data_IF_353126678029
#
_entry.id   IF_353126678029
#
_cell.length_a   1.000
_cell.length_b   1.000
_cell.length_c   1.000
_cell.angle_alpha   90.00
_cell.angle_beta   90.00
_cell.angle_gamma   90.00
#
_symmetry.space_group_name_H-M   'P 1'
#
loop_
_entity.id
_entity.type
_entity.pdbx_description
1 polymer ?
#
# COMPACT_ATOMS: atom_id res chain seq x y z
N UNK A 1 -28.18 -27.55 -29.34
CA UNK A 1 -28.57 -27.78 -27.98
C UNK A 1 -27.14 -28.19 -27.05
N UNK A 2 -27.06 -27.20 -26.59
CA UNK A 2 -26.69 -26.82 -25.04
C UNK A 2 -27.23 -25.48 -24.80
N UNK A 3 -28.21 -25.31 -23.99
CA UNK A 3 -28.81 -24.20 -23.11
C UNK A 3 -28.29 -24.66 -22.24
N UNK A 4 -27.60 -23.03 -22.02
CA UNK A 4 -27.21 -22.65 -20.91
C UNK A 4 -28.03 -21.14 -20.27
N UNK A 5 -29.28 -21.92 -19.90
CA UNK A 5 -30.14 -20.55 -19.31
C UNK A 5 -29.19 -20.58 -17.96
N UNK A 6 -29.39 -19.55 -17.44
CA UNK A 6 -29.18 -18.15 -16.51
C UNK A 6 -28.65 -17.00 -16.13
N UNK A 7 -28.30 -16.54 -16.82
CA UNK A 7 -27.98 -14.80 -16.92
C UNK A 7 -29.13 -14.45 -16.31
N UNK A 8 -29.62 -14.32 -14.68
CA UNK A 8 -30.86 -13.75 -13.94
C UNK A 8 -30.15 -12.08 -14.35
N UNK A 9 -31.12 -11.19 -14.70
CA UNK A 9 -30.91 -9.79 -14.41
C UNK A 9 -32.13 -9.02 -13.71
N UNK A 10 -31.91 -8.13 -13.27
CA UNK A 10 -30.98 -7.18 -12.18
C UNK A 10 -31.80 -6.94 -10.94
N UNK A 11 -31.98 -7.83 -9.83
CA UNK A 11 -32.06 -6.88 -8.61
C UNK A 11 -30.95 -5.80 -8.30
N UNK A 12 -30.80 -4.62 -8.39
CA UNK A 12 -29.84 -3.69 -8.36
C UNK A 12 -29.49 -3.31 -7.12
N UNK A 13 -28.14 -4.57 -6.62
CA UNK A 13 -27.23 -4.05 -5.32
C UNK A 13 -27.00 -3.30 -5.21
N UNK A 14 -27.68 -2.57 -3.69
CA UNK A 14 -27.31 -0.74 -2.97
C UNK A 14 -25.74 -0.75 -2.52
N UNK A 15 -25.46 -0.48 -2.70
CA UNK A 15 -23.80 -0.38 -2.03
C UNK A 15 -23.71 1.36 -1.37
N UNK A 16 -23.84 1.79 -0.10
CA UNK A 16 -23.60 2.92 0.35
C UNK A 16 -22.17 2.73 1.03
N UNK A 17 -21.47 3.71 1.29
CA UNK A 17 -20.26 3.95 1.91
C UNK A 17 -20.49 5.20 3.57
N UNK A 18 -20.42 4.34 4.33
CA UNK A 18 -20.93 4.80 5.87
C UNK A 18 -20.16 6.35 6.23
N UNK A 19 -18.95 6.12 6.50
CA UNK A 19 -17.72 6.51 6.90
C UNK A 19 -16.50 7.41 6.29
N UNK A 20 -16.85 7.19 4.50
CA UNK A 20 -15.48 7.58 3.87
C UNK A 20 -14.51 8.70 4.39
N UNK A 21 -13.25 8.40 3.95
CA UNK A 21 -12.69 9.81 4.09
C UNK A 21 -13.42 10.72 3.13
N UNK A 22 -13.33 12.53 3.45
CA UNK A 22 -13.53 13.03 2.48
C UNK A 22 -13.54 13.18 1.22
N UNK A 23 -11.79 13.01 1.10
CA UNK A 23 -11.41 12.98 -0.33
C UNK A 23 -11.24 11.24 -1.26
N UNK A 24 -11.81 10.29 -0.21
CA UNK A 24 -11.68 8.89 -0.59
C UNK A 24 -13.85 8.58 -0.79
N UNK A 25 -14.45 9.73 -0.78
CA UNK A 25 -15.97 9.30 -0.67
C UNK A 25 -15.89 8.59 -2.09
N UNK A 26 -16.43 7.27 -2.60
CA UNK A 26 -16.09 6.64 -3.46
C UNK A 26 -17.55 6.55 -4.52
N UNK A 27 -17.46 6.96 -5.26
CA UNK A 27 -18.35 6.88 -6.84
C UNK A 27 -18.09 5.55 -7.78
N UNK A 28 -18.21 4.32 -6.96
CA UNK A 28 -17.88 3.14 -7.48
C UNK A 28 -18.72 3.08 -9.16
N UNK A 29 -18.07 2.82 -10.04
CA UNK A 29 -18.86 2.47 -11.08
C UNK A 29 -18.47 1.20 -11.73
N UNK A 30 -20.24 0.46 -12.35
CA UNK A 30 -20.07 -0.74 -12.61
C UNK A 30 -20.21 -0.44 -13.70
N UNK A 31 -20.15 0.10 -14.82
CA UNK A 31 -20.76 -0.11 -16.18
C UNK A 31 -19.82 -0.94 -17.24
N UNK A 32 -18.65 -1.21 -16.59
CA UNK A 32 -17.37 -1.61 -17.75
C UNK A 32 -17.30 -3.09 -16.85
N UNK A 33 -18.36 -3.33 -15.58
CA UNK A 33 -17.77 -4.81 -15.11
C UNK A 33 -18.60 -5.92 -16.03
N UNK A 34 -18.71 -7.18 -15.32
CA UNK A 34 -18.95 -8.23 -15.98
C UNK A 34 -21.06 -8.04 -15.06
N UNK A 35 -20.89 -8.24 -13.87
CA UNK A 35 -21.95 -7.72 -13.14
C UNK A 35 -22.10 -6.21 -12.89
N UNK A 36 -23.28 -5.80 -13.93
CA UNK A 36 -23.36 -4.24 -13.93
C UNK A 36 -24.39 -4.00 -12.99
N UNK A 37 -25.35 -5.05 -12.60
CA UNK A 37 -27.03 -4.06 -11.79
C UNK A 37 -26.29 -3.96 -10.33
N UNK A 38 -25.36 -2.94 -10.23
CA UNK A 38 -24.78 -2.60 -8.86
C UNK A 38 -24.99 -1.19 -8.98
N UNK A 39 -25.61 -0.38 -7.00
CA UNK A 39 -25.57 1.15 -7.33
C UNK A 39 -25.25 1.64 -6.47
N UNK A 40 -24.79 3.08 -6.21
CA UNK A 40 -24.68 3.59 -4.92
C UNK A 40 -25.91 3.90 -4.27
N UNK A 41 -26.05 4.14 -2.67
CA UNK A 41 -27.56 4.25 -2.01
C UNK A 41 -26.81 5.76 -1.32
N UNK A 42 -27.49 6.81 -0.91
CA UNK A 42 -27.41 7.53 0.56
C UNK A 42 -27.91 6.86 1.57
N UNK A 43 -29.17 5.69 1.38
CA UNK A 43 -29.77 5.51 2.70
C UNK A 43 -29.25 4.15 3.08
N UNK A 44 -29.49 3.93 4.11
CA UNK A 44 -28.70 2.99 5.27
C UNK A 44 -29.97 1.52 5.09
N UNK A 45 -30.95 2.28 4.87
CA UNK A 45 -32.30 0.96 4.66
C UNK A 45 -32.72 0.30 3.33
N UNK A 46 -31.96 0.71 2.70
CA UNK A 46 -31.90 0.14 1.10
C UNK A 46 -30.90 -0.48 0.48
N UNK A 47 -29.15 -0.62 1.58
CA UNK A 47 -28.13 -0.92 0.98
C UNK A 47 -28.42 -2.32 1.69
N UNK A 48 -28.19 -2.98 0.29
CA UNK A 48 -27.38 -4.53 0.44
C UNK A 48 -26.16 -4.53 1.30
N UNK A 49 -25.60 -3.59 1.11
CA UNK A 49 -24.00 -3.67 1.68
C UNK A 49 -23.41 -2.00 2.17
N UNK A 50 -23.39 -2.28 3.56
CA UNK A 50 -22.45 -1.08 4.21
C UNK A 50 -20.97 -1.23 4.01
N UNK A 51 -20.41 -0.20 3.47
CA UNK A 51 -19.02 0.08 3.76
C UNK A 51 -18.27 0.92 5.16
N UNK A 52 -17.74 0.32 6.08
CA UNK A 52 -17.36 1.01 7.25
C UNK A 52 -15.72 1.32 6.98
N UNK A 53 -15.49 2.73 7.14
CA UNK A 53 -14.34 2.66 7.06
C UNK A 53 -13.52 2.54 8.68
N UNK A 54 -12.51 1.57 9.19
CA UNK A 54 -12.70 1.13 10.25
C UNK A 54 -11.51 2.02 11.04
N UNK A 55 -11.14 3.17 10.54
CA UNK A 55 -10.08 4.23 10.84
C UNK A 55 -10.97 5.28 11.42
N UNK A 56 -12.50 5.29 11.19
CA UNK A 56 -13.47 6.50 11.50
C UNK A 56 -14.60 5.82 12.32
N UNK A 57 -14.36 4.93 13.39
CA UNK A 57 -15.75 4.10 13.74
C UNK A 57 -15.79 4.85 15.16
N UNK A 58 -14.60 5.70 15.53
CA UNK A 58 -14.58 6.56 17.18
C UNK A 58 -16.14 7.73 16.59
N UNK A 59 -16.96 7.71 17.79
CA UNK A 59 -18.18 7.94 18.17
C UNK A 59 -19.12 8.02 17.01
N UNK A 60 -18.79 7.20 16.19
CA UNK A 60 -19.88 6.72 14.85
C UNK A 60 -21.18 5.75 15.77
N UNK A 61 -22.29 6.07 15.60
CA UNK A 61 -23.64 5.45 15.71
C UNK A 61 -24.04 4.29 14.84
N UNK A 62 -24.04 3.03 15.20
CA UNK A 62 -24.16 2.44 13.96
C UNK A 62 -25.74 2.12 13.70
N UNK A 63 -26.14 1.69 12.10
CA UNK A 63 -27.16 1.79 11.57
C UNK A 63 -28.13 0.86 12.07
N UNK A 64 -29.58 0.97 11.97
CA UNK A 64 -30.00 -0.17 11.93
C UNK A 64 -29.68 -1.57 11.08
N UNK A 65 -29.54 -3.09 11.30
CA UNK A 65 -29.24 -3.83 10.12
C UNK A 65 -30.63 -4.54 9.90
N UNK A 66 -31.29 -4.13 8.81
CA UNK A 66 -31.73 -5.30 8.09
C UNK A 66 -31.20 -6.30 7.59
N UNK A 67 -32.33 -7.51 8.10
CA UNK A 67 -31.97 -9.10 7.67
C UNK A 67 -31.37 -9.12 6.79
N UNK A 68 -30.72 -9.67 6.00
CA UNK A 68 -29.49 -10.18 4.86
C UNK A 68 -28.58 -8.89 4.56
N UNK A 69 -28.60 -7.98 5.05
CA UNK A 69 -27.72 -7.01 4.47
C UNK A 69 -26.20 -7.18 5.41
N UNK A 70 -25.47 -6.66 4.69
CA UNK A 70 -23.94 -7.41 4.72
C UNK A 70 -23.07 -5.76 5.19
N UNK A 71 -22.50 -6.30 5.94
CA UNK A 71 -21.62 -5.34 6.78
C UNK A 71 -19.86 -5.30 6.06
N UNK A 72 -18.99 -4.78 5.64
CA UNK A 72 -17.55 -4.85 5.07
C UNK A 72 -16.80 -3.41 5.70
N UNK A 73 -15.92 -4.25 6.30
CA UNK A 73 -14.91 -3.35 7.67
C UNK A 73 -13.60 -2.67 6.21
N UNK A 74 -13.69 -1.70 5.73
CA UNK A 74 -12.15 -1.70 5.06
C UNK A 74 -11.25 -0.41 6.30
N UNK A 75 -10.14 -0.93 5.17
CA UNK A 75 -8.60 -0.11 5.75
C UNK A 75 -7.56 -0.05 4.71
N UNK A 76 -7.02 0.60 4.35
CA UNK A 76 -6.00 1.11 3.92
C UNK A 76 -4.36 0.82 4.89
N UNK A 77 -4.44 1.33 5.80
CA UNK A 77 -3.48 1.62 6.99
C UNK A 77 -3.24 -0.35 7.13
N UNK A 78 -2.30 -0.44 7.89
CA UNK A 78 -1.62 -1.21 8.75
C UNK A 78 -2.55 -1.45 10.21
N UNK A 79 -2.38 -3.27 10.72
CA UNK A 79 -3.28 -2.98 11.93
C UNK A 79 -2.59 -2.81 12.83
N UNK A 80 -0.75 -1.94 13.10
CA UNK A 80 0.05 -1.63 14.10
C UNK A 80 -0.67 -0.02 14.01
N UNK A 81 -1.55 0.56 12.93
CA UNK A 81 -2.10 1.71 13.11
C UNK A 81 -2.77 2.29 14.32
N UNK A 82 -2.42 3.22 14.74
CA UNK A 82 -2.85 4.14 16.53
C UNK A 82 -4.79 4.12 15.48
N UNK A 83 -5.10 4.34 14.72
CA UNK A 83 -6.86 4.42 14.70
C UNK A 83 -7.63 3.10 14.21
N UNK A 84 -6.97 1.49 14.43
CA UNK A 84 -7.37 0.46 14.64
C UNK A 84 -8.13 0.54 15.82
N UNK A 85 -7.58 0.91 17.00
CA UNK A 85 -8.36 0.98 17.88
C UNK A 85 -9.57 1.45 18.17
N UNK A 86 -10.62 2.14 17.15
CA UNK A 86 -11.63 2.60 17.10
C UNK A 86 -12.35 1.49 16.39
N UNK A 87 -11.67 0.11 16.47
CA UNK A 87 -12.72 -0.90 15.94
C UNK A 87 -12.81 -1.43 17.13
N UNK A 88 -12.25 -1.14 18.38
CA UNK A 88 -12.22 -2.15 19.87
C UNK A 88 -13.54 -1.51 20.24
N UNK A 89 -14.66 -1.57 20.10
CA UNK A 89 -16.08 -1.85 20.40
C UNK A 89 -16.98 -3.13 20.53
N UNK A 90 -17.25 -3.15 21.72
CA UNK A 90 -18.11 -4.31 22.13
C UNK A 90 -19.79 -4.75 20.74
N UNK A 91 -20.08 -3.38 20.22
CA UNK A 91 -21.27 -3.65 19.59
C UNK A 91 -20.85 -3.42 18.11
N UNK A 92 -19.64 -4.17 17.66
CA UNK A 92 -19.34 -3.94 16.37
C UNK A 92 -18.53 -5.51 16.43
N UNK A 93 -18.72 -6.37 17.51
CA UNK A 93 -18.88 -7.87 17.27
C UNK A 93 -19.74 -8.72 16.71
N UNK A 94 -19.47 -9.45 15.79
CA UNK A 94 -20.43 -10.69 15.00
C UNK A 94 -20.92 -9.51 13.79
N UNK A 95 -20.77 -8.24 13.51
CA UNK A 95 -21.11 -7.23 12.73
C UNK A 95 -20.60 -7.04 11.63
N UNK A 96 -19.34 -7.26 11.36
CA UNK A 96 -19.00 -7.72 9.40
C UNK A 96 -19.04 -8.84 9.31
N UNK A 97 -19.25 -8.87 7.41
CA UNK A 97 -18.88 -10.03 7.16
C UNK A 97 -17.76 -10.48 6.45
N UNK A 98 -17.34 -9.39 5.57
CA UNK A 98 -16.60 -8.88 4.70
C UNK A 98 -15.62 -8.06 5.09
N UNK A 99 -13.98 -7.97 4.59
CA UNK A 99 -13.32 -7.33 4.70
C UNK A 99 -12.49 -7.08 4.01
N UNK A 100 -11.87 -5.71 3.83
CA UNK A 100 -11.12 -5.35 2.90
C UNK A 100 -9.48 -4.32 3.67
N UNK A 101 -9.12 -5.03 3.57
CA UNK A 101 -7.83 -4.59 4.14
C UNK A 101 -6.42 -5.06 3.32
N UNK A 102 -5.53 -4.74 3.82
CA UNK A 102 -3.94 -5.10 2.86
C UNK A 102 -3.61 -7.13 3.26
N UNK A 103 -4.11 -7.40 4.59
CA UNK A 103 -3.83 -8.86 4.77
C UNK A 103 -4.82 -9.78 3.89
N UNK A 104 -3.96 -10.88 3.21
CA UNK A 104 -4.33 -11.74 2.44
C UNK A 104 -5.25 -12.33 2.44
N UNK A 105 -5.52 -12.61 3.50
CA UNK A 105 -6.62 -13.63 4.17
C UNK A 105 -8.11 -12.61 4.61
N UNK A 106 -8.04 -11.35 3.84
CA UNK A 106 -8.98 -10.42 3.94
C UNK A 106 -9.93 -10.68 2.91
N UNK A 107 -11.47 -10.53 3.00
CA UNK A 107 -12.10 -11.13 1.80
C UNK A 107 -12.26 -10.27 0.04
N UNK A 108 -11.93 -9.24 0.56
CA UNK A 108 -11.17 -8.24 -0.76
C UNK A 108 -9.82 -7.58 -0.12
N UNK A 109 -8.92 -8.13 -0.92
CA UNK A 109 -7.44 -7.91 -0.36
C UNK A 109 -7.27 -6.72 -0.91
N UNK A 110 -6.50 -5.29 -0.50
CA UNK A 110 -6.07 -4.00 -1.03
C UNK A 110 -4.78 -4.70 -1.22
N UNK A 111 -4.28 -4.46 -2.71
CA UNK A 111 -3.06 -4.25 -3.10
C UNK A 111 -2.79 -2.73 -4.24
N UNK A 112 -1.80 -2.13 -3.33
CA UNK A 112 -1.85 -0.67 -3.75
C UNK A 112 -0.66 -0.73 -5.06
N UNK A 113 -0.71 -1.72 -5.59
CA UNK A 113 0.24 -2.03 -7.20
C UNK A 113 -0.10 -3.20 -7.36
N UNK A 114 0.45 -3.82 -8.68
CA UNK A 114 0.84 -4.61 -9.38
C UNK A 114 1.76 -4.29 -10.35
N UNK A 115 2.80 -5.12 -10.25
CA UNK A 115 3.71 -4.55 -11.40
C UNK A 115 4.10 -5.57 -12.14
N UNK A 116 4.28 -5.35 -14.05
CA UNK A 116 4.39 -6.13 -15.00
C UNK A 116 5.51 -6.64 -15.46
N UNK A 117 6.29 -7.25 -16.72
CA UNK A 117 7.03 -7.26 -16.92
C UNK A 117 6.64 -6.66 -18.42
N UNK A 118 7.54 -5.72 -19.26
CA UNK A 118 7.14 -5.00 -20.53
C UNK A 118 8.66 -5.12 -21.15
N UNK A 119 8.33 -4.91 -22.42
CA UNK A 119 9.60 -4.80 -23.62
C UNK A 119 10.40 -3.46 -22.49
N UNK A 120 11.46 -3.80 -22.24
CA UNK A 120 12.81 -2.67 -22.34
C UNK A 120 12.92 -1.83 -22.85
N UNK A 121 13.02 -0.68 -22.41
CA UNK A 121 12.79 0.51 -22.51
C UNK A 121 14.20 1.02 -23.43
N UNK A 122 14.24 1.74 -24.27
CA UNK A 122 15.30 2.03 -24.72
C UNK A 122 15.74 3.40 -24.08
N UNK A 123 17.31 3.36 -23.81
CA UNK A 123 17.60 5.02 -22.85
C UNK A 123 18.91 4.63 -23.09
N UNK A 124 19.48 6.01 -23.39
CA UNK A 124 20.96 5.89 -22.56
C UNK A 124 21.34 5.86 -21.04
N UNK A 125 21.18 4.50 -20.52
CA UNK A 125 22.02 4.10 -19.23
C UNK A 125 23.03 5.18 -18.95
N UNK A 126 24.01 5.28 -19.35
CA UNK A 126 25.50 5.98 -19.28
C UNK A 126 24.94 7.16 -19.19
N UNK A 127 24.75 8.04 -19.39
CA UNK A 127 23.74 9.05 -19.39
C UNK A 127 22.74 9.64 -18.37
N UNK A 128 22.00 8.44 -17.79
CA UNK A 128 21.27 8.29 -16.55
C UNK A 128 21.88 8.34 -15.90
N UNK A 129 23.06 7.55 -15.73
CA UNK A 129 24.01 7.38 -14.28
C UNK A 129 24.71 8.70 -14.34
N UNK A 130 25.39 9.12 -15.08
CA UNK A 130 26.11 10.56 -14.97
C UNK A 130 25.40 11.76 -14.56
N UNK A 131 23.83 12.06 -14.84
CA UNK A 131 23.66 12.47 -14.23
C UNK A 131 22.91 12.83 -12.86
N UNK A 132 23.35 11.68 -12.38
CA UNK A 132 22.93 11.36 -10.82
C UNK A 132 23.32 12.11 -10.13
N UNK A 133 23.45 12.73 -9.31
CA UNK A 133 23.79 13.90 -8.20
C UNK A 133 23.65 13.49 -7.07
N UNK A 134 23.01 12.89 -6.48
CA UNK A 134 22.72 12.56 -5.07
C UNK A 134 22.52 10.76 -5.03
N UNK A 135 22.54 10.33 -3.98
CA UNK A 135 22.90 9.01 -3.50
C UNK A 135 21.17 8.33 -3.36
N UNK A 136 21.03 8.96 -1.98
CA UNK A 136 19.75 8.43 -1.83
C UNK A 136 18.41 9.57 -1.13
N UNK A 137 17.35 9.28 -1.42
CA UNK A 137 16.26 9.83 -1.31
C UNK A 137 15.41 9.02 -0.37
N UNK A 138 14.66 9.95 0.71
CA UNK A 138 13.72 9.57 1.28
C UNK A 138 12.45 10.42 1.70
N UNK A 139 11.27 9.94 1.58
CA UNK A 139 9.76 10.85 1.45
C UNK A 139 9.35 10.35 2.78
N UNK A 140 9.12 11.01 3.60
CA UNK A 140 8.68 10.67 5.29
C UNK A 140 8.22 11.78 5.54
N UNK A 141 6.62 12.00 6.19
CA UNK A 141 5.93 12.99 6.79
C UNK A 141 5.84 12.30 8.24
N UNK A 142 5.57 11.02 8.31
CA UNK A 142 5.54 10.11 9.92
C UNK A 142 6.46 9.85 9.91
N UNK A 143 7.26 10.29 11.38
CA UNK A 143 8.53 10.77 12.19
C UNK A 143 8.44 9.68 13.35
N UNK A 144 7.42 8.80 13.57
CA UNK A 144 7.55 7.90 15.07
C UNK A 144 6.65 6.96 14.72
N UNK A 145 7.10 5.98 14.21
CA UNK A 145 6.59 4.59 13.47
C UNK A 145 7.09 3.02 13.85
N UNK A 146 5.59 2.49 13.64
CA UNK A 146 5.86 1.05 14.36
C UNK A 146 7.49 0.23 14.22
N UNK A 147 7.51 0.66 12.77
CA UNK A 147 8.53 -0.47 12.37
C UNK A 147 9.91 0.41 12.77
N UNK A 148 9.66 1.50 13.65
CA UNK A 148 11.11 2.23 13.66
C UNK A 148 12.32 2.86 12.61
N UNK A 149 11.29 3.17 11.24
CA UNK A 149 12.25 3.21 10.14
C UNK A 149 13.07 4.49 10.77
N UNK A 150 12.68 5.31 11.17
CA UNK A 150 13.49 6.74 11.40
C UNK A 150 14.96 6.36 12.17
N UNK A 151 14.74 5.60 12.80
CA UNK A 151 15.89 4.89 14.02
C UNK A 151 17.21 3.94 12.74
N UNK A 152 16.49 3.39 12.00
CA UNK A 152 16.90 2.35 10.82
C UNK A 152 17.86 4.02 10.02
N UNK A 153 17.01 4.26 9.37
CA UNK A 153 17.68 5.64 8.30
C UNK A 153 19.01 6.31 8.93
N UNK A 154 18.37 6.77 10.38
CA UNK A 154 19.54 7.56 11.12
C UNK A 154 21.38 6.80 11.34
N UNK A 155 20.99 5.48 11.32
CA UNK A 155 22.22 5.28 11.50
C UNK A 155 22.58 4.74 10.01
N UNK A 156 21.57 4.55 8.93
CA UNK A 156 22.40 4.37 7.82
C UNK A 156 22.75 5.20 6.82
N UNK A 157 22.11 6.37 7.74
CA UNK A 157 22.90 8.04 7.07
C UNK A 157 24.55 8.09 7.84
N UNK A 158 24.77 7.38 8.53
CA UNK A 158 26.56 8.20 9.40
C UNK A 158 27.10 7.33 7.95
N UNK A 159 26.85 6.09 6.54
CA UNK A 159 27.66 5.06 5.94
C UNK A 159 27.15 5.62 3.95
N UNK A 160 26.02 6.57 4.39
CA UNK A 160 25.91 7.07 2.85
C UNK A 160 25.03 8.31 2.84
N UNK A 161 25.34 9.12 2.05
CA UNK A 161 24.43 10.41 2.24
C UNK A 161 22.70 10.06 1.72
N UNK A 162 21.85 10.48 2.81
CA UNK A 162 20.15 10.96 2.60
C UNK A 162 20.07 11.66 2.66
N UNK A 163 19.44 12.07 1.74
CA UNK A 163 18.34 13.45 1.61
C UNK A 163 16.75 13.50 2.11
N UNK A 164 16.30 13.91 2.63
CA UNK A 164 15.50 13.44 4.10
C UNK A 164 14.17 14.66 3.28
N UNK A 165 13.19 14.38 2.68
CA UNK A 165 12.39 15.44 2.16
C UNK A 165 10.68 14.77 3.00
N UNK A 166 10.07 15.94 3.62
CA UNK A 166 8.89 16.06 4.11
C UNK A 166 9.19 16.85 5.69
N UNK A 167 7.75 16.05 6.20
CA UNK A 167 7.91 17.02 7.90
C UNK A 167 9.06 15.95 8.83
N UNK A 168 9.47 15.27 8.28
CA UNK A 168 10.71 14.57 9.09
C UNK A 168 12.02 14.66 8.62
N UNK A 169 12.43 15.57 7.79
CA UNK A 169 13.22 16.47 7.04
C UNK A 169 13.69 17.96 6.96
N UNK A 170 14.70 18.11 6.32
CA UNK A 170 14.87 19.88 5.85
C UNK A 170 14.68 20.17 4.43
N UNK A 171 14.39 19.03 3.72
CA UNK A 171 14.33 19.30 2.24
C UNK A 171 12.30 18.95 2.19
N UNK A 172 12.30 19.89 0.64
CA UNK A 172 10.87 19.85 0.00
C UNK A 172 10.75 19.83 -1.20
N UNK A 173 10.03 19.26 -2.05
CA UNK A 173 9.68 19.34 -3.55
C UNK A 173 8.56 20.00 -4.24
N UNK A 174 9.08 20.33 -5.43
CA UNK A 174 6.93 20.79 -5.76
C UNK A 174 7.12 22.14 -5.19
N UNK A 175 5.58 22.84 -5.49
CA UNK A 175 4.86 23.47 -4.89
C UNK A 175 4.09 23.14 -3.71
N UNK A 176 4.44 23.21 -2.53
CA UNK A 176 3.81 23.13 -1.57
C UNK A 176 2.20 22.68 -1.54
N UNK A 177 2.29 21.10 -1.59
CA UNK A 177 2.82 19.90 -0.99
C UNK A 177 1.72 18.72 -0.83
N UNK A 178 2.23 17.89 -1.05
CA UNK A 178 2.03 16.43 -0.90
C UNK A 178 2.94 16.36 0.81
N UNK A 179 1.85 16.08 1.96
CA UNK A 179 2.59 16.06 3.14
C UNK A 179 3.82 16.59 3.60
N UNK A 180 5.00 17.75 3.26
CA UNK A 180 4.98 18.71 1.96
C UNK A 180 6.06 18.76 1.38
N UNK A 181 7.08 17.04 0.72
CA UNK A 181 7.54 16.97 0.07
C UNK A 181 6.55 17.15 -1.81
N UNK A 182 5.97 17.87 -1.86
CA UNK A 182 5.68 18.49 -3.28
C UNK A 182 4.62 17.93 -3.83
N UNK A 183 4.04 18.00 -5.00
CA UNK A 183 3.38 17.48 -6.49
C UNK A 183 4.29 15.70 -6.49
N UNK A 184 2.88 15.15 -6.61
CA UNK A 184 3.54 13.87 -6.46
C UNK A 184 4.13 13.31 -7.58
N UNK A 185 4.07 13.91 -8.92
CA UNK A 185 4.81 13.53 -10.61
C UNK A 185 5.97 14.36 -10.03
N UNK A 186 6.28 15.75 -10.13
CA UNK A 186 7.15 16.66 -10.12
C UNK A 186 8.03 15.73 -9.21
N UNK A 187 7.87 15.28 -7.81
CA UNK A 187 8.91 15.23 -6.84
C UNK A 187 9.62 13.52 -7.28
N UNK A 188 8.68 12.61 -8.38
CA UNK A 188 8.99 11.12 -8.54
C UNK A 188 10.42 11.72 -10.06
N UNK A 189 9.62 12.29 -10.74
CA UNK A 189 10.43 12.84 -11.73
C UNK A 189 11.93 14.03 -10.80
N UNK A 190 12.17 14.67 -10.42
CA UNK A 190 13.05 14.95 -9.60
C UNK A 190 14.10 13.84 -9.13
N UNK A 191 13.48 12.52 -8.21
CA UNK A 191 14.16 11.53 -8.05
C UNK A 191 14.84 10.60 -9.35
N UNK A 192 13.86 10.53 -9.82
CA UNK A 192 14.80 10.03 -11.67
C UNK A 192 15.41 10.46 -12.38
N UNK A 193 15.56 11.97 -11.97
CA UNK A 193 16.51 12.67 -12.18
C UNK A 193 17.79 12.09 -11.85
N UNK A 194 17.59 12.34 -10.33
CA UNK A 194 18.88 12.98 -9.36
C UNK A 194 19.65 12.08 -8.71
N UNK A 195 18.53 11.15 -8.68
CA UNK A 195 19.02 10.11 -7.46
C UNK A 195 18.90 8.83 -7.70
N UNK A 196 19.82 7.87 -6.81
CA UNK A 196 20.52 6.65 -7.15
C UNK A 196 19.09 5.76 -6.65
N UNK A 197 18.97 5.80 -5.65
CA UNK A 197 17.78 5.32 -4.46
C UNK A 197 17.12 5.90 -3.89
N UNK A 198 16.02 4.78 -4.09
CA UNK A 198 15.06 5.14 -3.21
C UNK A 198 14.62 4.91 -1.72
N UNK A 199 14.63 5.53 -1.07
CA UNK A 199 14.16 4.41 -0.02
C UNK A 199 12.91 4.30 0.26
N UNK A 200 12.28 2.69 0.23
CA UNK A 200 10.80 2.60 0.16
C UNK A 200 10.04 1.98 1.23
N UNK A 201 10.87 2.57 2.56
CA UNK A 201 10.29 1.88 4.20
C UNK A 201 8.98 2.24 4.65
N UNK A 202 8.76 1.01 4.75
CA UNK A 202 6.91 1.15 5.38
C UNK A 202 7.26 1.15 6.55
N UNK A 203 6.05 2.01 6.89
CA UNK A 203 6.06 2.75 8.85
C UNK A 203 5.64 1.29 9.58
N UNK A 204 5.79 0.47 9.29
CA UNK A 204 5.09 -0.68 10.32
C UNK A 204 5.76 -2.13 9.50
N UNK A 205 6.13 -3.28 10.43
CA UNK A 205 6.63 -4.34 10.04
C UNK A 205 5.13 -5.50 9.98
N UNK A 206 4.39 -5.56 8.89
CA UNK A 206 3.23 -6.47 9.17
C UNK A 206 3.21 -7.19 7.87
N UNK A 207 2.58 -8.62 7.68
CA UNK A 207 2.53 -9.64 6.60
C UNK A 207 1.88 -8.79 5.15
N UNK A 208 2.23 -8.77 4.12
CA UNK A 208 1.63 -8.46 2.75
C UNK A 208 1.05 -6.76 3.35
N UNK A 209 1.73 -5.92 3.96
CA UNK A 209 1.91 -4.74 3.56
C UNK A 209 3.16 -4.27 3.26
N UNK A 210 2.28 -4.16 1.84
CA UNK A 210 3.43 -2.99 0.44
C UNK A 210 2.72 -2.04 -0.34
N UNK A 211 3.59 -0.95 0.20
CA UNK A 211 2.50 0.41 0.13
C UNK A 211 2.97 1.09 -1.47
N UNK A 212 2.23 2.15 -1.74
CA UNK A 212 2.72 3.67 -2.71
C UNK A 212 4.30 3.72 -2.61
N UNK A 213 5.17 3.56 -1.71
CA UNK A 213 6.38 3.64 -1.84
C UNK A 213 7.11 2.70 -2.28
N UNK A 214 6.50 1.62 -2.42
CA UNK A 214 7.82 1.04 -3.08
C UNK A 214 6.90 0.73 -5.24
N UNK A 215 5.68 0.83 -5.17
CA UNK A 215 5.15 1.17 -6.00
C UNK A 215 5.29 2.10 -7.19
N UNK A 216 5.31 3.38 -6.78
CA UNK A 216 5.13 4.15 -7.49
C UNK A 216 6.82 4.39 -7.88
N UNK A 217 7.73 3.33 -7.79
CA UNK A 217 8.94 3.44 -8.02
C UNK A 217 9.38 2.50 -9.60
N UNK A 218 8.02 2.23 -9.83
CA UNK A 218 7.54 1.25 -11.02
C UNK A 218 6.70 2.42 -12.01
N UNK A 219 6.79 3.35 -11.66
CA UNK A 219 5.56 3.99 -12.28
C UNK A 219 6.71 5.42 -13.26
N UNK A 220 7.49 5.00 -14.41
CA UNK A 220 8.49 4.87 -15.23
C UNK A 220 9.29 5.89 -14.23
N UNK A 221 10.02 5.84 -13.33
CA UNK A 221 10.88 6.22 -12.18
C UNK A 221 12.29 5.52 -12.24
N UNK A 222 13.06 5.81 -12.93
CA UNK A 222 14.81 5.75 -13.02
C UNK A 222 15.79 5.81 -11.79
N UNK A 223 14.89 5.09 -11.01
CA UNK A 223 15.68 4.81 -9.57
C UNK A 223 15.37 3.43 -8.76
N UNK A 224 16.15 3.10 -8.11
CA UNK A 224 16.57 1.80 -7.45
C UNK A 224 15.56 1.25 -6.13
N UNK A 225 14.46 1.19 -5.78
CA UNK A 225 14.20 1.27 -4.38
C UNK A 225 15.30 -0.17 -3.49
N UNK A 226 14.87 0.69 -2.02
CA UNK A 226 14.98 -0.09 -1.37
C UNK A 226 14.03 -0.04 -0.66
N UNK A 227 13.88 -1.28 0.12
CA UNK A 227 13.06 -2.09 0.83
C UNK A 227 13.38 -2.12 1.75
N UNK A 228 11.86 -1.65 3.19
CA UNK A 228 12.04 -2.40 4.37
C UNK A 228 10.65 -2.63 4.93
N UNK A 229 9.93 -3.98 5.76
CA UNK A 229 8.80 -3.52 5.77
C UNK A 229 8.25 -5.17 5.63
N UNK A 230 7.33 -5.55 6.35
CA UNK A 230 6.66 -6.57 7.30
C UNK A 230 6.47 -7.99 5.60
N UNK A 231 5.93 -7.41 4.29
CA UNK A 231 5.71 -7.67 3.44
C UNK A 231 7.01 -9.31 2.69
N UNK A 232 7.19 -10.18 2.11
CA UNK A 232 7.42 -10.80 1.53
C UNK A 232 7.72 -10.34 -0.20
N UNK A 233 8.84 -9.56 -0.09
CA UNK A 233 9.12 -8.74 -1.48
C UNK A 233 9.78 -10.00 -2.29
N UNK A 234 10.83 -10.89 -1.76
CA UNK A 234 11.26 -11.52 -2.51
C UNK A 234 10.66 -13.09 -3.44
N UNK A 235 9.44 -13.14 -2.51
CA UNK A 235 8.44 -14.06 -2.94
C UNK A 235 7.55 -13.20 -4.02
N UNK A 236 7.23 -12.11 -3.81
CA UNK A 236 6.41 -11.26 -4.61
C UNK A 236 7.05 -10.49 -5.95
N UNK A 237 8.24 -10.32 -5.70
CA UNK A 237 8.95 -9.64 -6.77
C UNK A 237 10.14 -9.72 -7.61
N UNK A 238 10.59 -10.28 -8.60
CA UNK A 238 11.33 -10.37 -9.23
C UNK A 238 13.09 -10.31 -8.65
N UNK A 239 13.78 -10.86 -8.83
CA UNK A 239 15.23 -10.30 -7.66
C UNK A 239 15.97 -9.45 -8.82
N UNK A 240 16.88 -8.52 -8.40
CA UNK A 240 17.65 -7.21 -9.01
C UNK A 240 17.05 -6.23 -9.15
N UNK A 241 15.71 -6.02 -9.03
CA UNK A 241 14.94 -4.60 -9.44
C UNK A 241 14.54 -4.14 -8.43
N UNK A 242 15.30 -5.18 -6.99
CA UNK A 242 14.83 -3.50 -5.30
C UNK A 242 16.64 -4.22 -4.82
N UNK A 243 16.76 -3.42 -3.73
CA UNK A 243 17.12 -4.05 -2.90
C UNK A 243 16.76 -3.96 -1.14
N UNK A 244 16.83 -5.00 -0.92
CA UNK A 244 16.32 -5.46 0.75
C UNK A 244 17.16 -5.47 1.33
N UNK A 245 16.76 -4.25 2.67
CA UNK A 245 16.90 -4.28 3.78
C UNK A 245 17.60 -5.52 4.84
N UNK A 246 16.61 -6.35 4.34
CA UNK A 246 16.58 -7.77 5.05
C UNK A 246 18.21 -8.65 4.85
N UNK A 247 18.69 -8.09 3.25
CA UNK A 247 19.93 -9.17 2.86
C UNK A 247 21.39 -8.15 3.98
N UNK A 248 20.86 -7.20 4.49
CA UNK A 248 21.98 -6.99 5.13
C UNK A 248 22.22 -7.28 6.77
N UNK A 249 23.33 -7.34 7.66
CA UNK A 249 23.21 -7.38 9.22
C UNK A 249 22.68 -6.54 9.63
N UNK A 250 22.79 -5.51 8.94
CA UNK A 250 22.51 -4.03 9.80
C UNK A 250 22.53 -2.52 8.75
N UNK A 251 22.05 -1.42 9.63
CA UNK A 251 21.94 -0.17 8.44
C UNK A 251 23.38 0.41 8.21
N UNK A 252 24.33 -0.30 8.61
CA UNK A 252 25.81 0.60 8.27
C UNK A 252 26.23 -0.59 7.04
N UNK A 253 25.87 -1.75 7.30
CA UNK A 253 26.68 -2.79 6.18
C UNK A 253 25.36 -2.32 4.90
N UNK A 254 24.37 -2.06 4.94
CA UNK A 254 23.70 -1.54 3.88
C UNK A 254 24.27 -0.15 3.42
N UNK A 255 24.36 0.91 4.34
CA UNK A 255 24.75 2.19 3.82
C UNK A 255 26.08 2.22 3.01
N UNK A 256 27.06 1.03 3.57
CA UNK A 256 28.56 0.99 2.65
C UNK A 256 28.27 0.11 1.49
N UNK A 257 27.23 -0.94 1.25
CA UNK A 257 26.74 -1.09 -0.35
C UNK A 257 26.11 -0.29 -0.94
N UNK A 258 25.45 0.50 -0.24
CA UNK A 258 24.69 1.61 -1.35
C UNK A 258 25.55 2.42 -1.72
N UNK A 259 26.48 2.93 -1.54
CA UNK A 259 28.10 3.60 -1.93
C UNK A 259 28.97 2.87 -2.30
N UNK A 260 29.07 1.67 -1.91
CA UNK A 260 30.07 1.02 -3.43
C UNK A 260 28.89 0.88 -4.53
N UNK A 261 27.73 0.36 -4.56
CA UNK A 261 27.01 0.17 -5.80
C UNK A 261 26.91 1.58 -6.99
N UNK A 262 26.39 2.96 -5.89
CA UNK A 262 26.57 4.12 -6.56
C UNK A 262 27.86 4.23 -7.23
N UNK A 263 29.25 4.25 -7.01
CA UNK A 263 30.40 4.72 -7.76
C UNK A 263 30.26 3.07 -8.42
N UNK A 264 30.14 2.25 -8.76
CA UNK A 264 30.13 0.88 -9.36
C UNK A 264 29.10 1.53 -10.76
N UNK A 265 29.58 2.00 -11.80
CA UNK A 265 28.55 2.24 -13.14
C UNK A 265 28.00 1.05 -13.64
N UNK A 266 28.91 -0.21 -14.03
CA UNK A 266 28.13 -1.21 -14.57
C UNK A 266 27.67 -1.74 -13.74
N UNK A 267 27.50 -2.01 -12.15
CA UNK A 267 26.48 -2.70 -11.76
C UNK A 267 25.61 -1.61 -11.56
N UNK A 268 25.66 -0.74 -11.31
CA UNK A 268 24.17 0.17 -10.71
C UNK A 268 23.28 -0.02 -12.37
N UNK A 269 24.21 0.05 -13.76
CA UNK A 269 23.30 0.40 -14.85
C UNK A 269 22.35 -0.93 -15.04
N UNK A 270 23.33 -2.30 -14.91
CA UNK A 270 22.63 -3.23 -14.81
C UNK A 270 21.17 -3.91 -13.78
N UNK A 271 21.67 -3.18 -12.75
CA UNK A 271 20.59 -3.49 -11.85
C UNK A 271 19.04 -2.18 -12.42
N UNK A 272 19.53 -0.81 -12.78
CA UNK A 272 18.78 0.03 -13.17
C UNK A 272 17.62 -0.48 -14.59
N UNK A 273 18.77 -1.76 -15.12
CA UNK A 273 17.90 -1.77 -17.03
C UNK A 273 16.77 -3.31 -16.24
N UNK A 274 17.33 -4.37 -15.61
CA UNK A 274 16.72 -4.95 -14.93
C UNK A 274 15.29 -4.55 -14.68
N UNK A 275 15.50 -3.44 -13.28
CA UNK A 275 14.17 -2.69 -13.14
C UNK A 275 13.35 -2.36 -13.67
N UNK A 276 13.71 -1.35 -15.26
CA UNK A 276 12.64 -0.97 -16.06
C UNK A 276 12.17 -1.70 -17.26
N UNK A 277 12.58 -2.98 -17.41
CA UNK A 277 11.52 -4.18 -17.61
C UNK A 277 10.42 -4.56 -17.04
N UNK A 278 10.14 -3.76 -15.65
CA UNK A 278 8.81 -3.86 -15.17
C UNK A 278 8.07 -2.46 -15.07
N UNK A 279 7.30 -2.32 -15.29
CA UNK A 279 6.42 -1.29 -14.80
C UNK A 279 4.77 -1.54 -14.09
N UNK A 280 4.41 -0.55 -13.57
CA UNK A 280 3.19 -0.56 -12.58
C UNK A 280 2.35 -0.58 -13.65
N UNK A 281 1.45 -1.68 -13.60
CA UNK A 281 0.36 -2.16 -14.44
C UNK A 281 -0.96 -1.56 -13.65
N UNK A 282 -1.67 -1.23 -14.53
CA UNK A 282 -3.42 -1.01 -13.81
C UNK A 282 -3.63 -1.83 -13.07
N UNK A 283 -4.46 -1.43 -11.69
CA UNK A 283 -4.86 -2.44 -10.52
C UNK A 283 -6.16 -2.79 -10.63
N UNK A 284 -6.85 -3.78 -10.38
CA UNK A 284 -7.96 -4.49 -9.98
C UNK A 284 -8.78 -3.76 -9.59
N UNK A 285 -10.35 -4.08 -10.55
CA UNK A 285 -11.76 -3.44 -10.63
C UNK A 285 -12.43 -4.19 -9.17
N UNK A 286 -11.85 -3.16 -8.10
CA UNK A 286 -12.45 -3.42 -6.95
C UNK A 286 -14.66 -3.64 -6.83
N UNK A 287 -14.67 -2.59 -7.45
CA UNK A 287 -15.97 -2.30 -8.37
C UNK A 287 -17.12 -3.41 -8.87
N UNK A 288 -16.01 -3.83 -9.80
CA UNK A 288 -16.49 -5.60 -10.41
C UNK A 288 -16.77 -6.56 -9.43
N UNK A 289 -15.73 -6.53 -9.07
CA UNK A 289 -15.44 -8.01 -7.60
C UNK A 289 -16.29 -7.72 -6.63
N UNK A 290 -16.61 -6.81 -6.05
CA UNK A 290 -17.67 -6.78 -4.85
C UNK A 290 -18.54 -6.65 -5.31
N UNK A 291 -19.61 -6.19 -7.06
CA UNK A 291 -20.88 -6.24 -7.49
C UNK A 291 -21.12 -7.88 -7.59
N UNK A 292 -19.71 -8.53 -8.51
CA UNK A 292 -19.83 -10.24 -8.49
C UNK A 292 -20.26 -10.75 -7.48
N UNK A 293 -19.44 -9.97 -6.33
CA UNK A 293 -19.92 -10.96 -4.45
C UNK A 293 -20.99 -10.52 -4.53
N UNK A 294 -21.80 -9.71 -4.50
CA UNK A 294 -23.22 -9.47 -4.21
C UNK A 294 -23.90 -10.34 -4.44
N UNK A 295 -24.23 -10.32 -6.24
CA UNK A 295 -24.91 -11.16 -6.69
C UNK A 295 -24.54 -12.81 -6.48
N UNK A 296 -23.22 -13.50 -6.22
CA UNK A 296 -22.90 -14.49 -5.93
C UNK A 296 -22.83 -15.37 -5.19
N UNK A 297 -22.54 -14.39 -3.81
CA UNK A 297 -21.94 -15.15 -2.29
C UNK A 297 -23.22 -14.62 -1.64
N UNK A 298 -23.65 -15.40 -0.60
CA UNK A 298 -23.75 -15.19 0.55
C UNK A 298 -22.66 -15.17 1.86
N UNK A 299 -22.72 -14.91 2.47
CA UNK A 299 -21.74 -13.94 3.61
C UNK A 299 -21.70 -15.47 4.00
N UNK A 300 -21.24 -16.63 3.70
CA UNK A 300 -20.80 -18.04 4.99
C UNK A 300 -20.30 -17.61 6.41
N UNK A 301 -19.60 -16.46 7.06
CA UNK A 301 -18.87 -16.34 7.67
C UNK A 301 -18.93 -15.07 8.65
N UNK A 302 -19.15 -14.65 9.48
CA UNK A 302 -19.14 -13.30 10.18
C UNK A 302 -17.72 -13.13 11.21
N UNK A 303 -17.10 -12.28 10.81
CA UNK A 303 -15.92 -11.75 12.09
C UNK A 303 -16.54 -11.58 13.41
N UNK A 304 -16.27 -12.48 14.43
CA UNK A 304 -16.73 -12.29 15.89
C UNK A 304 -16.26 -11.20 16.40
N UNK A 305 -14.77 -11.03 16.15
CA UNK A 305 -14.09 -9.58 16.38
C UNK A 305 -13.19 -8.95 15.50
N UNK A 306 -13.71 -8.31 14.57
CA UNK A 306 -13.06 -7.70 13.68
C UNK A 306 -11.62 -7.26 14.42
N UNK A 307 -11.88 -6.35 15.47
CA UNK A 307 -10.44 -5.69 15.89
C UNK A 307 -9.14 -6.75 16.60
N UNK A 308 -9.86 -8.34 17.20
CA UNK A 308 -8.82 -9.19 17.64
C UNK A 308 -8.08 -9.61 16.54
N UNK A 309 -8.73 -10.18 15.46
CA UNK A 309 -8.43 -10.31 13.99
C UNK A 309 -7.55 -9.63 13.70
N UNK A 310 -7.54 -8.45 13.41
CA UNK A 310 -6.64 -7.53 12.67
C UNK A 310 -5.41 -7.69 13.17
N UNK A 311 -5.54 -7.82 14.77
CA UNK A 311 -4.47 -7.49 15.79
C UNK A 311 -3.96 -8.79 16.01
N UNK A 312 -3.77 -10.33 15.28
CA UNK A 312 -3.56 -11.18 15.63
C UNK A 312 -1.64 -11.38 15.65
N UNK A 313 -1.07 -12.05 16.38
CA UNK A 313 0.40 -11.39 16.84
C UNK A 313 0.87 -11.73 15.39
N UNK A 314 0.86 -12.71 14.36
CA UNK A 314 1.31 -12.89 13.22
C UNK A 314 1.41 -11.68 12.46
N UNK A 315 0.52 -10.60 12.32
CA UNK A 315 -0.18 -9.98 11.66
C UNK A 315 1.13 -8.62 11.50
N UNK A 316 1.68 -8.10 12.93
CA UNK A 316 2.34 -7.18 12.52
C UNK A 316 3.51 -7.64 13.67
N UNK A 317 4.72 -7.30 14.28
CA UNK A 317 5.43 -7.30 14.46
C UNK A 317 6.38 -5.95 14.84
N UNK A 318 7.56 -6.08 16.20
CA UNK A 318 8.25 -4.90 15.54
C UNK A 318 9.52 -5.47 15.23
N UNK A 319 10.14 -4.54 14.30
CA UNK A 319 11.43 -4.92 14.64
C UNK A 319 12.80 -5.33 15.42
N UNK A 320 13.49 -6.34 14.73
CA UNK A 320 14.50 -7.03 15.30
C UNK A 320 16.00 -7.03 14.82
N UNK A 321 16.13 -6.21 13.92
CA UNK A 321 17.44 -5.65 13.18
C UNK A 321 17.87 -4.56 13.75
N UNK A 322 17.61 -3.78 14.49
CA UNK A 322 17.94 -2.32 15.71
C UNK A 322 18.19 -3.11 17.01
N UNK A 323 18.74 -2.91 17.40
CA UNK A 323 19.52 -2.84 19.22
C UNK A 323 18.10 -2.50 19.64
N UNK A 324 18.09 -2.54 20.87
CA UNK A 324 17.06 -2.09 21.57
C UNK A 324 17.67 -0.85 22.50
N UNK A 325 17.65 0.91 21.82
CA UNK A 325 18.53 1.80 22.33
C UNK A 325 17.70 1.77 23.28
N UNK A 326 18.29 1.10 25.11
CA UNK A 326 18.12 1.26 26.31
C UNK A 326 18.34 3.12 26.41
N UNK A 327 17.25 3.87 25.95
CA UNK A 327 17.35 5.19 27.10
C UNK A 327 17.62 5.54 28.46
#
# INVERSE_FOLDING_TARGET
>A
DTTDSKRGSPNIKMIMDVNPRPEDARNLTFSACEYTACAMTSNPLEADLLMFNGLRMEGLTLPQRPTGQIWLMYTREPPSARKVQDLKRIDLRNQFNWSRTVLGDSTFQIVYGVIGERTAPVKDYGAIFQRKKHVVAWFVSKCRTFSKREDYVRRLSSYVSVHVYGLCGNRTCGSRGYEMGGSKTKCLEMISKSYKFYLSFENSFCRDYITEKFFAMFSDVDVIPVVRGGGDYRKLFPPGIFINSDDFPSPESLGKYLNALARDKSAYIRMLQNKNRYTLTSGTYFSCNLCKALHLQSPQNVYEDIYSWMLRPNNCWSPTDLPDIQN
#
